data_IF_119979006332
#
_entry.id   IF_119979006332
#
_cell.length_a   1.000
_cell.length_b   1.000
_cell.length_c   1.000
_cell.angle_alpha   90.00
_cell.angle_beta   90.00
_cell.angle_gamma   90.00
#
_symmetry.space_group_name_H-M   'P 1'
#
loop_
_entity.id
_entity.type
_entity.pdbx_description
1 polymer ?
#
# COMPACT_ATOMS: atom_id res chain seq x y z
N UNK A 1 37.03 42.80 -19.62
CA UNK A 1 35.78 42.76 -19.87
C UNK A 1 35.23 40.81 -19.84
N UNK A 2 36.01 40.57 -20.02
CA UNK A 2 35.80 38.72 -19.83
C UNK A 2 35.29 38.12 -18.39
N UNK A 3 35.93 39.05 -17.67
CA UNK A 3 35.63 38.91 -16.03
C UNK A 3 34.48 39.64 -15.57
N UNK A 4 34.12 40.55 -16.50
CA UNK A 4 32.98 40.81 -15.92
C UNK A 4 31.42 40.29 -16.02
N UNK A 5 31.72 39.44 -17.17
CA UNK A 5 30.57 38.71 -18.41
C UNK A 5 30.76 37.27 -17.32
N UNK A 6 31.65 36.52 -16.32
CA UNK A 6 31.22 35.68 -15.50
C UNK A 6 30.82 35.93 -14.01
N UNK A 7 30.38 37.08 -13.93
CA UNK A 7 29.66 37.42 -12.69
C UNK A 7 28.36 37.42 -12.74
N UNK A 8 28.03 37.23 -13.84
CA UNK A 8 26.36 37.61 -14.66
C UNK A 8 25.45 36.22 -14.76
N UNK A 9 26.74 35.33 -14.69
CA UNK A 9 25.82 34.10 -14.60
C UNK A 9 25.31 32.92 -12.82
N UNK A 10 25.11 33.68 -12.31
CA UNK A 10 24.99 33.12 -10.65
C UNK A 10 23.88 33.64 -10.13
N UNK A 11 23.11 34.36 -10.65
CA UNK A 11 21.63 34.85 -10.16
C UNK A 11 20.55 33.94 -10.57
N UNK A 12 20.33 32.83 -9.90
CA UNK A 12 19.21 31.82 -10.30
C UNK A 12 18.34 32.16 -9.01
N UNK A 13 17.00 32.84 -9.70
CA UNK A 13 16.12 33.40 -8.45
C UNK A 13 15.50 31.66 -7.66
N UNK A 14 15.84 32.42 -6.26
CA UNK A 14 15.14 31.48 -5.00
C UNK A 14 13.59 31.99 -4.70
N UNK A 15 13.08 30.57 -4.88
CA UNK A 15 11.06 30.58 -4.87
C UNK A 15 10.73 31.18 -3.47
N UNK A 16 10.48 32.30 -3.35
CA UNK A 16 10.05 32.63 -2.43
C UNK A 16 9.18 32.53 -1.39
N UNK A 17 8.93 32.33 -0.32
CA UNK A 17 7.75 31.92 1.00
C UNK A 17 6.25 32.21 0.66
N UNK A 18 5.48 30.80 -0.15
CA UNK A 18 4.13 30.86 -0.34
C UNK A 18 3.66 30.81 0.93
N UNK A 19 2.76 32.24 1.14
CA UNK A 19 2.35 32.61 2.07
C UNK A 19 0.63 31.63 2.09
N UNK A 20 0.51 31.48 3.12
CA UNK A 20 -0.56 30.66 2.84
C UNK A 20 -1.45 31.15 3.58
N UNK A 21 -2.87 31.90 2.77
CA UNK A 21 -4.02 32.53 3.51
C UNK A 21 -4.47 31.94 4.90
N UNK A 22 -4.76 33.23 5.96
CA UNK A 22 -5.00 32.71 7.02
C UNK A 22 -6.12 32.78 7.41
N UNK A 23 -6.84 31.77 6.82
CA UNK A 23 -8.79 32.14 7.48
C UNK A 23 -8.93 32.41 8.71
N UNK A 24 -9.29 33.81 8.71
CA UNK A 24 -10.01 34.48 9.50
C UNK A 24 -11.04 33.62 10.35
N UNK A 25 -11.00 33.81 12.01
CA UNK A 25 -12.39 33.05 12.65
C UNK A 25 -13.05 34.22 12.97
N UNK A 26 -14.72 34.19 12.17
CA UNK A 26 -15.69 34.99 12.76
C UNK A 26 -17.03 34.49 13.09
N UNK A 27 -17.98 34.41 13.65
CA UNK A 27 -18.33 33.99 15.22
C UNK A 27 -19.46 32.98 14.89
N UNK A 28 -19.77 32.16 15.74
CA UNK A 28 -20.42 31.13 15.97
C UNK A 28 -22.08 31.71 16.33
N UNK A 29 -22.85 31.72 15.83
CA UNK A 29 -24.08 30.74 16.93
C UNK A 29 -25.28 29.28 16.47
N UNK A 30 -25.66 28.71 17.00
CA UNK A 30 -26.51 28.32 16.85
C UNK A 30 -26.70 26.66 16.58
N UNK A 31 -27.26 26.07 17.99
CA UNK A 31 -27.99 25.12 18.10
C UNK A 31 -28.11 24.10 16.90
N UNK A 32 -27.89 23.13 17.27
CA UNK A 32 -28.74 21.54 16.72
C UNK A 32 -27.64 20.16 17.14
N UNK A 33 -28.45 19.50 18.19
CA UNK A 33 -28.58 18.23 18.54
C UNK A 33 -27.04 17.57 18.55
N UNK A 34 -27.19 17.19 19.87
CA UNK A 34 -26.11 15.80 20.61
C UNK A 34 -27.00 14.66 19.47
N UNK A 35 -26.46 13.91 18.92
CA UNK A 35 -26.55 12.49 17.99
C UNK A 35 -25.44 11.50 18.93
N UNK A 36 -26.05 10.42 20.14
CA UNK A 36 -25.28 9.55 20.97
C UNK A 36 -23.90 8.81 19.68
N UNK A 37 -22.91 9.05 20.41
CA UNK A 37 -22.50 7.84 20.29
C UNK A 37 -22.63 6.78 20.96
N UNK A 38 -23.75 5.70 20.35
CA UNK A 38 -23.85 4.56 20.91
C UNK A 38 -22.49 3.72 20.50
N UNK A 39 -22.27 3.23 21.35
CA UNK A 39 -21.31 2.22 21.26
C UNK A 39 -21.79 0.84 20.89
N UNK A 40 -21.55 0.45 19.91
CA UNK A 40 -21.83 -0.77 19.59
C UNK A 40 -21.03 -1.34 19.73
N UNK A 41 -21.38 -1.87 20.71
CA UNK A 41 -20.96 -3.03 21.72
C UNK A 41 -20.23 -4.74 20.63
N UNK A 42 -19.24 -4.57 20.87
CA UNK A 42 -19.10 -5.91 19.74
C UNK A 42 -18.88 -7.47 19.70
N UNK A 43 -20.32 -7.33 20.98
CA UNK A 43 -21.00 -8.52 21.54
C UNK A 43 -21.97 -8.60 21.00
N UNK A 44 -22.88 -8.95 19.87
CA UNK A 44 -23.66 -9.74 19.42
C UNK A 44 -24.12 -10.19 18.09
N UNK A 45 -23.10 -10.11 17.48
CA UNK A 45 -23.26 -10.94 16.12
C UNK A 45 -21.96 -12.43 16.00
N UNK A 46 -21.93 -13.36 17.07
CA UNK A 46 -21.44 -14.55 17.59
C UNK A 46 -22.38 -15.33 17.29
N UNK A 47 -23.80 -15.25 17.35
CA UNK A 47 -24.86 -16.31 17.86
C UNK A 47 -25.40 -17.04 16.65
N UNK A 48 -24.86 -16.97 15.42
CA UNK A 48 -25.38 -17.92 14.59
C UNK A 48 -24.15 -18.08 13.77
N UNK A 49 -22.94 -19.11 13.48
CA UNK A 49 -22.27 -19.41 12.76
C UNK A 49 -22.61 -20.67 12.62
N UNK A 50 -23.12 -21.40 12.08
CA UNK A 50 -22.57 -23.35 12.31
C UNK A 50 -21.34 -23.48 12.29
N UNK A 51 -21.02 -24.75 13.15
CA UNK A 51 -20.61 -25.46 13.83
C UNK A 51 -19.27 -25.29 12.63
N UNK A 52 -19.78 -25.71 11.61
CA UNK A 52 -18.50 -26.18 10.54
C UNK A 52 -18.21 -24.67 10.11
N UNK A 53 -18.44 -23.37 9.87
CA UNK A 53 -17.89 -22.28 9.94
C UNK A 53 -16.56 -22.14 10.75
N UNK A 54 -16.75 -22.41 11.57
CA UNK A 54 -15.38 -22.17 12.40
C UNK A 54 -14.30 -23.81 12.56
N UNK A 55 -14.30 -24.69 11.67
CA UNK A 55 -13.62 -25.45 11.18
C UNK A 55 -12.96 -25.35 10.34
N UNK A 56 -13.54 -24.10 9.77
CA UNK A 56 -13.08 -23.79 8.21
C UNK A 56 -11.94 -22.45 8.43
N UNK A 57 -12.50 -21.42 9.44
CA UNK A 57 -11.50 -20.09 10.30
C UNK A 57 -9.49 -20.52 10.74
N UNK A 58 -9.76 -22.08 10.70
CA UNK A 58 -8.21 -22.96 10.79
C UNK A 58 -7.56 -23.26 9.39
N UNK A 59 -8.28 -23.00 8.25
CA UNK A 59 -7.78 -23.11 6.89
C UNK A 59 -7.10 -21.72 6.50
N UNK A 60 -7.75 -20.65 7.19
CA UNK A 60 -7.24 -19.53 6.35
C UNK A 60 -6.80 -18.72 7.36
N UNK A 61 -5.37 -17.68 6.38
CA UNK A 61 -4.65 -16.65 7.33
C UNK A 61 -5.44 -14.96 7.56
N UNK A 62 -5.75 -14.73 8.53
CA UNK A 62 -6.50 -13.40 8.91
C UNK A 62 -6.08 -12.74 7.86
N UNK A 63 -6.71 -11.46 7.32
CA UNK A 63 -6.44 -10.22 6.05
C UNK A 63 -5.78 -9.73 7.19
N UNK A 64 -4.67 -9.24 6.08
CA UNK A 64 -4.03 -8.06 6.46
C UNK A 64 -2.99 -7.19 5.76
N UNK A 65 -2.96 -5.93 5.79
CA UNK A 65 -2.40 -5.00 4.97
C UNK A 65 -0.72 -5.15 4.79
N UNK A 66 -0.39 -5.19 4.14
CA UNK A 66 1.27 -4.99 3.91
C UNK A 66 1.92 -3.98 4.85
N UNK A 67 2.43 -4.97 5.36
CA UNK A 67 3.96 -4.48 7.04
C UNK A 67 2.84 -3.86 8.21
N UNK A 68 1.68 -5.05 8.52
CA UNK A 68 0.83 -4.52 9.69
C UNK A 68 1.45 -4.96 10.86
N UNK A 69 2.72 -5.75 10.72
CA UNK A 69 3.55 -6.32 12.13
C UNK A 69 4.60 -5.91 12.57
N UNK A 70 5.08 -4.88 11.40
CA UNK A 70 6.40 -4.15 11.45
C UNK A 70 6.01 -2.79 11.41
N UNK A 71 4.63 -2.06 11.17
CA UNK A 71 4.91 -0.55 11.29
C UNK A 71 3.52 -0.56 12.36
N UNK A 72 3.14 0.97 12.77
CA UNK A 72 1.82 1.11 13.61
C UNK A 72 0.64 0.81 12.36
N UNK A 73 -0.53 1.66 12.43
CA UNK A 73 -1.69 1.10 11.74
C UNK A 73 -1.88 2.29 10.84
N UNK A 74 -1.56 3.61 11.28
CA UNK A 74 -0.96 5.15 10.73
C UNK A 74 0.41 5.04 10.94
N UNK A 75 1.50 4.71 9.52
CA UNK A 75 2.64 4.83 9.93
C UNK A 75 3.01 6.45 9.72
N UNK A 76 4.12 7.02 9.89
CA UNK A 76 4.69 7.92 9.21
C UNK A 76 5.93 7.64 8.34
N UNK A 77 6.28 8.57 7.45
CA UNK A 77 7.38 8.37 6.05
C UNK A 77 8.37 7.98 7.00
N UNK A 78 9.19 8.52 8.16
CA UNK A 78 10.06 7.97 8.53
C UNK A 78 10.20 6.60 9.34
N UNK A 79 9.04 6.36 9.35
CA UNK A 79 8.93 4.50 10.26
C UNK A 79 8.51 3.83 8.75
N UNK A 80 7.79 4.15 7.97
CA UNK A 80 7.97 3.16 6.39
C UNK A 80 9.30 3.40 5.90
N UNK A 81 10.26 4.49 5.89
CA UNK A 81 11.41 4.41 5.47
C UNK A 81 12.15 3.61 6.33
N UNK A 82 12.51 3.82 7.82
CA UNK A 82 13.06 3.05 8.78
C UNK A 82 12.95 1.85 8.12
N UNK A 83 11.05 0.60 8.05
CA UNK A 83 11.13 -0.50 7.81
C UNK A 83 11.89 -1.20 6.54
N UNK A 84 11.37 -0.21 5.21
CA UNK A 84 11.47 -0.40 4.13
C UNK A 84 12.87 -0.24 2.91
N UNK A 85 13.30 0.74 3.55
CA UNK A 85 14.60 1.08 3.58
C UNK A 85 16.40 0.91 4.40
N UNK A 86 16.27 0.96 5.41
CA UNK A 86 16.61 0.52 6.14
C UNK A 86 16.96 -0.68 6.50
N UNK A 87 15.57 -1.04 7.05
CA UNK A 87 15.60 -2.68 7.94
C UNK A 87 15.49 -3.73 6.51
N UNK A 88 15.29 -2.99 5.60
CA UNK A 88 15.09 -3.73 3.93
C UNK A 88 14.10 -4.82 4.43
N UNK A 89 13.13 -4.79 4.86
CA UNK A 89 11.74 -5.28 5.24
C UNK A 89 10.93 -5.43 3.93
N UNK A 90 10.26 -7.09 3.49
CA UNK A 90 9.44 -7.33 2.41
C UNK A 90 8.40 -7.70 3.07
N UNK A 91 7.52 -7.09 2.92
CA UNK A 91 5.50 -8.38 3.07
C UNK A 91 6.52 -9.83 3.16
N UNK A 92 5.65 -10.47 4.19
CA UNK A 92 5.70 -11.75 4.93
C UNK A 92 5.05 -12.52 3.79
N UNK A 93 5.38 -13.57 2.98
CA UNK A 93 4.87 -14.93 2.19
C UNK A 93 4.51 -15.94 3.36
N UNK A 94 3.13 -16.06 2.76
CA UNK A 94 2.61 -17.59 3.37
C UNK A 94 3.22 -18.89 3.17
N UNK A 95 4.04 -19.37 3.86
CA UNK A 95 4.43 -20.48 3.58
C UNK A 95 3.54 -21.29 2.66
N UNK A 96 1.52 -21.05 2.73
CA UNK A 96 0.81 -22.17 2.33
C UNK A 96 0.68 -22.06 0.96
N UNK A 97 1.13 -20.53 0.36
CA UNK A 97 0.94 -20.05 -1.02
C UNK A 97 2.34 -21.02 -1.44
N UNK A 98 3.56 -21.23 -0.76
CA UNK A 98 4.82 -22.12 -1.96
C UNK A 98 4.18 -23.86 -1.33
N UNK A 99 3.62 -23.94 -0.83
CA UNK A 99 2.72 -25.36 -1.25
C UNK A 99 2.30 -25.56 -2.79
N UNK A 100 1.47 -24.82 -3.62
CA UNK A 100 1.30 -24.76 -4.94
C UNK A 100 2.15 -24.17 -6.13
N UNK A 101 2.05 -25.37 -6.95
CA UNK A 101 2.92 -24.45 -8.10
C UNK A 101 2.48 -23.50 -9.08
N UNK A 102 1.11 -23.17 -8.91
CA UNK A 102 0.47 -22.11 -9.42
C UNK A 102 0.65 -20.69 -8.45
N UNK A 103 0.85 -20.80 -7.39
CA UNK A 103 0.97 -19.70 -6.44
C UNK A 103 2.29 -19.74 -6.01
N UNK A 104 3.21 -20.17 -6.30
CA UNK A 104 4.16 -20.20 -6.06
C UNK A 104 4.90 -19.08 -7.35
N UNK A 105 4.85 -20.02 -8.08
CA UNK A 105 4.85 -18.70 -9.93
C UNK A 105 4.55 -17.11 -9.58
N UNK A 106 3.06 -16.87 -8.73
CA UNK A 106 2.54 -15.42 -8.51
C UNK A 106 3.60 -14.68 -7.39
N UNK A 107 4.05 -15.90 -6.59
CA UNK A 107 4.73 -15.27 -5.85
C UNK A 107 5.85 -14.71 -6.12
N UNK A 108 6.70 -15.78 -7.01
CA UNK A 108 7.99 -14.81 -7.64
C UNK A 108 7.98 -13.85 -8.27
N UNK A 109 7.08 -13.78 -9.79
CA UNK A 109 6.30 -12.17 -9.68
C UNK A 109 6.14 -11.07 -9.11
N UNK A 110 5.37 -11.04 -7.80
CA UNK A 110 5.51 -10.09 -6.31
C UNK A 110 6.69 -10.05 -6.06
N UNK A 111 7.43 -11.10 -5.96
CA UNK A 111 9.00 -10.64 -5.46
C UNK A 111 9.40 -9.93 -6.06
N UNK A 112 9.36 -10.14 -7.30
CA UNK A 112 10.49 -9.49 -8.76
C UNK A 112 9.73 -7.99 -8.69
N UNK A 113 9.08 -7.50 -7.95
CA UNK A 113 8.33 -5.70 -8.26
C UNK A 113 8.55 -5.36 -7.23
N UNK A 114 9.43 -5.69 -5.98
CA UNK A 114 9.77 -5.12 -5.06
C UNK A 114 11.43 -5.44 -4.57
N UNK A 115 12.00 -5.45 -5.53
CA UNK A 115 13.52 -5.23 -5.79
C UNK A 115 14.09 -4.07 -5.07
N UNK A 116 15.10 -4.11 -4.62
CA UNK A 116 15.64 -2.90 -3.70
C UNK A 116 16.03 -2.01 -5.15
N UNK A 117 16.79 -2.50 -6.02
CA UNK A 117 17.39 -1.46 -7.40
C UNK A 117 16.03 -1.07 -8.16
N UNK A 118 15.47 -0.22 -8.04
CA UNK A 118 14.18 -0.05 -9.60
C UNK A 118 14.51 -0.50 -10.57
N UNK A 119 15.44 -0.74 -11.12
CA UNK A 119 15.88 -1.04 -13.07
C UNK A 119 15.41 -2.47 -12.89
N UNK A 120 15.77 -3.31 -12.04
CA UNK A 120 15.29 -4.94 -11.47
C UNK A 120 13.89 -5.36 -11.55
N UNK A 121 13.21 -4.38 -11.15
CA UNK A 121 11.54 -4.34 -11.05
C UNK A 121 11.32 -4.40 -12.42
N UNK A 122 9.82 -5.30 -12.55
CA UNK A 122 9.25 -5.60 -13.71
C UNK A 122 8.26 -4.07 -14.26
N UNK A 123 8.23 -4.47 -15.19
CA UNK A 123 7.37 -3.47 -16.16
C UNK A 123 6.24 -3.56 -15.78
N UNK A 124 5.19 -2.75 -16.03
CA UNK A 124 3.89 -2.91 -15.93
C UNK A 124 2.91 -3.77 -17.14
N UNK A 125 3.49 -3.77 -18.19
CA UNK A 125 3.50 -4.49 -19.11
C UNK A 125 4.11 -5.90 -18.86
N UNK A 126 5.03 -5.98 -18.60
CA UNK A 126 5.57 -7.73 -18.56
C UNK A 126 5.20 -7.53 -17.41
N UNK A 127 4.69 -7.19 -16.41
CA UNK A 127 4.36 -8.10 -14.85
C UNK A 127 2.66 -8.40 -15.26
N UNK A 128 2.07 -7.83 -16.47
CA UNK A 128 0.37 -8.13 -17.22
C UNK A 128 0.59 -9.27 -18.01
N UNK A 129 1.36 -9.23 -18.67
CA UNK A 129 1.55 -10.17 -19.81
C UNK A 129 1.95 -11.74 -18.75
N UNK A 130 3.09 -11.72 -18.10
CA UNK A 130 3.37 -12.74 -16.92
C UNK A 130 2.33 -13.19 -16.21
N UNK A 131 1.29 -12.66 -15.50
CA UNK A 131 -0.15 -12.69 -14.71
C UNK A 131 -0.83 -13.33 -16.00
N UNK A 132 -1.02 -12.83 -17.20
CA UNK A 132 -1.89 -13.75 -17.92
C UNK A 132 -1.63 -15.04 -18.54
N UNK A 133 -0.08 -15.17 -18.78
CA UNK A 133 0.36 -16.69 -18.98
C UNK A 133 0.30 -17.60 -17.93
N UNK A 134 0.00 -17.14 -16.69
CA UNK A 134 0.09 -18.09 -15.40
C UNK A 134 -1.25 -18.39 -15.29
N UNK A 135 -2.25 -17.19 -15.42
CA UNK A 135 -3.67 -17.36 -15.41
C UNK A 135 -4.02 -18.29 -16.75
N UNK A 136 -3.28 -18.23 -17.50
CA UNK A 136 -4.11 -18.87 -19.01
C UNK A 136 -3.76 -20.67 -18.50
N UNK A 137 -1.76 -20.37 -18.12
CA UNK A 137 -1.39 -21.93 -17.89
C UNK A 137 -1.60 -22.69 -16.66
N UNK A 138 -2.56 -22.10 -15.25
CA UNK A 138 -3.39 -22.72 -14.10
C UNK A 138 -5.20 -22.74 -13.90
N UNK A 139 -5.10 -21.54 -15.29
CA UNK A 139 -6.69 -21.51 -14.59
C UNK A 139 -7.65 -21.36 -16.29
N UNK A 140 -6.85 -21.84 -17.47
CA UNK A 140 -7.35 -21.49 -19.12
C UNK A 140 -7.88 -20.23 -18.54
N UNK A 141 -7.78 -19.42 -18.40
CA UNK A 141 -8.06 -17.91 -18.01
C UNK A 141 -7.61 -16.66 -18.85
N UNK A 142 -7.86 -15.96 -19.75
CA UNK A 142 -7.40 -14.93 -20.37
C UNK A 142 -7.58 -13.76 -20.16
N UNK A 143 -6.66 -12.97 -19.49
CA UNK A 143 -7.01 -11.74 -18.59
C UNK A 143 -6.60 -10.46 -19.51
N UNK A 144 -6.22 -10.83 -20.69
CA UNK A 144 -5.74 -10.06 -21.82
C UNK A 144 -6.87 -9.60 -22.44
N UNK A 145 -7.74 -10.28 -23.19
CA UNK A 145 -9.23 -10.20 -23.96
C UNK A 145 -9.79 -8.69 -24.09
N UNK A 146 -9.52 -8.15 -22.83
CA UNK A 146 -10.49 -6.66 -22.61
C UNK A 146 -9.22 -5.40 -22.83
N UNK A 147 -8.95 -5.15 -24.08
CA UNK A 147 -8.43 -3.68 -24.05
C UNK A 147 -9.16 -3.42 -25.76
#
# INVERSE_FOLDING_TARGET
QQQQQQQQQQQLPEPGPQQVPQAEQGPIPGQGQALEHQEVSSESLESSLDENTHELAYAFEEFQVPYQEDVPPDPTVAEMYEAICVRKIRPRLSPRWLRFASMRDYVTLMTECWYEKPQARLSALRLRKSFSDLASKYFNLNIMEYD
#
